data_IF_002062741100
#
_entry.id   IF_002062741100
#
_cell.length_a   1.000
_cell.length_b   1.000
_cell.length_c   1.000
_cell.angle_alpha   90.00
_cell.angle_beta   90.00
_cell.angle_gamma   90.00
#
_symmetry.space_group_name_H-M   'P 1'
#
loop_
_entity.id
_entity.type
_entity.pdbx_description
1 polymer ?
#
# COMPACT_ATOMS: atom_id res chain seq x y z
N UNK A 1 12.95 -12.27 5.04
CA UNK A 1 12.19 -11.81 6.11
C UNK A 1 11.22 -12.37 6.66
N UNK A 2 10.82 -11.83 8.15
CA UNK A 2 9.75 -12.77 8.72
C UNK A 2 8.73 -12.02 9.37
N UNK A 3 7.67 -12.19 9.44
CA UNK A 3 6.43 -11.33 9.98
C UNK A 3 5.77 -12.52 11.18
N UNK A 4 6.05 -12.45 12.45
CA UNK A 4 5.21 -13.48 13.39
C UNK A 4 3.76 -13.98 12.57
N UNK A 5 3.29 -14.80 12.97
CA UNK A 5 1.65 -15.06 13.36
C UNK A 5 1.08 -14.57 14.58
N UNK A 6 0.24 -14.90 14.68
CA UNK A 6 -0.78 -14.26 16.11
C UNK A 6 -1.80 -15.09 15.59
N UNK A 7 -3.12 -13.87 16.50
CA UNK A 7 -4.61 -14.00 17.33
C UNK A 7 -5.29 -12.96 15.91
N UNK A 8 -6.69 -13.39 15.67
CA UNK A 8 -8.17 -12.23 15.52
C UNK A 8 -8.64 -11.83 16.69
N UNK A 9 -7.41 -11.17 17.75
CA UNK A 9 -8.37 -10.97 19.32
C UNK A 9 -9.64 -10.35 19.18
N UNK A 10 -9.88 -9.16 18.05
CA UNK A 10 -11.40 -8.14 18.12
C UNK A 10 -12.21 -9.23 17.73
N UNK A 11 -12.11 -10.47 16.58
CA UNK A 11 -13.05 -11.24 15.99
C UNK A 11 -13.46 -12.85 17.03
N UNK A 12 -12.95 -12.79 18.26
CA UNK A 12 -12.41 -13.87 18.98
C UNK A 12 -14.25 -14.33 19.27
N UNK A 13 -14.60 -13.34 19.85
CA UNK A 13 -16.03 -13.73 20.34
C UNK A 13 -17.01 -13.99 19.16
N UNK A 14 -17.20 -13.44 18.61
CA UNK A 14 -17.81 -13.76 16.94
C UNK A 14 -17.45 -14.71 15.93
N UNK A 15 -16.53 -15.44 16.08
CA UNK A 15 -15.81 -16.59 15.64
C UNK A 15 -16.43 -17.63 16.21
N UNK A 16 -16.09 -17.61 17.35
CA UNK A 16 -16.45 -18.56 18.49
C UNK A 16 -18.29 -19.06 18.80
N UNK A 17 -18.79 -17.59 18.61
CA UNK A 17 -20.40 -17.76 18.25
C UNK A 17 -20.79 -18.43 16.50
N UNK A 18 -20.02 -17.77 15.77
CA UNK A 18 -20.38 -18.57 14.44
C UNK A 18 -19.76 -20.23 14.33
N UNK A 19 -18.73 -20.28 14.56
CA UNK A 19 -18.20 -21.95 14.37
C UNK A 19 -19.20 -22.66 15.02
N UNK A 20 -19.07 -22.27 16.48
CA UNK A 20 -19.92 -23.26 17.45
C UNK A 20 -21.50 -22.65 17.73
N UNK A 21 -22.27 -22.37 16.34
CA UNK A 21 -23.40 -21.86 16.92
C UNK A 21 -24.47 -22.79 16.63
N UNK A 22 -24.13 -23.65 17.27
CA UNK A 22 -25.23 -25.32 17.37
C UNK A 22 -25.20 -25.28 19.37
N UNK A 23 -24.13 -24.59 20.11
CA UNK A 23 -24.18 -24.67 21.32
C UNK A 23 -24.74 -23.41 21.57
N UNK A 24 -25.00 -22.17 20.91
CA UNK A 24 -25.64 -21.23 21.32
C UNK A 24 -27.04 -21.17 21.25
N UNK A 25 -27.55 -22.24 19.63
CA UNK A 25 -28.86 -22.41 19.75
C UNK A 25 -29.47 -23.35 20.91
N UNK A 26 -28.61 -24.20 21.04
CA UNK A 26 -28.88 -25.75 22.24
C UNK A 26 -28.90 -24.62 23.49
N UNK A 27 -28.08 -23.36 24.04
CA UNK A 27 -28.27 -22.68 25.54
C UNK A 27 -29.11 -21.99 24.81
N UNK A 28 -29.69 -21.41 24.13
CA UNK A 28 -31.02 -20.77 24.32
C UNK A 28 -32.32 -21.60 24.65
N UNK A 29 -32.17 -23.14 24.16
CA UNK A 29 -33.63 -24.37 24.95
C UNK A 29 -32.83 -24.62 26.14
N UNK A 30 -31.86 -24.06 26.84
CA UNK A 30 -31.30 -24.59 28.25
C UNK A 30 -30.49 -25.91 28.08
N UNK A 31 -29.93 -26.27 26.96
CA UNK A 31 -28.98 -27.04 26.89
C UNK A 31 -27.39 -26.41 26.97
N UNK A 32 -27.06 -26.37 27.60
CA UNK A 32 -25.48 -26.00 28.17
C UNK A 32 -24.71 -26.78 28.14
N UNK A 33 -24.52 -28.29 27.36
CA UNK A 33 -23.46 -29.04 27.69
C UNK A 33 -23.62 -30.12 26.03
N UNK A 34 -23.65 -29.56 25.34
CA UNK A 34 -23.24 -29.86 23.98
C UNK A 34 -21.83 -30.09 23.58
N UNK A 35 -21.56 -30.70 23.63
CA UNK A 35 -20.12 -31.63 22.96
C UNK A 35 -19.64 -30.95 21.61
N UNK A 36 -18.64 -30.90 21.00
CA UNK A 36 -17.76 -30.44 20.09
C UNK A 36 -16.95 -31.65 19.57
N UNK A 37 -17.24 -31.52 18.28
CA UNK A 37 -16.02 -32.40 18.13
C UNK A 37 -14.34 -31.78 17.92
N UNK A 38 -13.53 -32.56 17.85
CA UNK A 38 -12.02 -32.33 17.50
C UNK A 38 -12.10 -31.45 16.35
N UNK A 39 -12.85 -32.14 15.49
CA UNK A 39 -12.90 -30.88 14.03
C UNK A 39 -13.11 -30.15 13.96
N UNK A 40 -14.42 -29.57 14.90
CA UNK A 40 -15.03 -27.88 15.64
C UNK A 40 -13.80 -27.66 16.10
N UNK A 41 -13.42 -28.13 16.96
CA UNK A 41 -11.71 -26.85 17.65
C UNK A 41 -10.79 -26.61 16.87
N UNK A 42 -10.33 -28.02 15.79
CA UNK A 42 -9.53 -27.57 15.01
C UNK A 42 -10.17 -26.55 13.49
N UNK A 43 -11.02 -26.16 13.34
CA UNK A 43 -11.92 -25.55 12.34
C UNK A 43 -11.82 -24.22 13.19
N UNK A 44 -12.29 -24.00 14.38
CA UNK A 44 -12.34 -22.77 15.33
C UNK A 44 -10.49 -22.29 15.14
N UNK A 45 -9.59 -22.92 15.41
CA UNK A 45 -8.48 -22.53 15.83
C UNK A 45 -7.61 -22.25 14.37
N UNK A 46 -7.76 -22.40 13.07
CA UNK A 46 -7.77 -22.14 11.70
C UNK A 46 -7.94 -20.91 11.64
N UNK A 47 -9.41 -20.58 11.79
CA UNK A 47 -10.19 -19.43 11.48
C UNK A 47 -9.88 -17.77 12.74
N UNK A 48 -9.46 -18.40 13.60
CA UNK A 48 -8.97 -17.32 14.51
C UNK A 48 -7.69 -17.06 14.58
N UNK A 49 -6.45 -18.10 14.61
CA UNK A 49 -4.65 -17.76 14.04
C UNK A 49 -4.82 -17.61 12.67
N UNK A 50 -3.31 -17.35 12.76
CA UNK A 50 -2.71 -16.79 11.70
C UNK A 50 -1.35 -17.27 11.57
N UNK A 51 -1.25 -17.74 10.10
CA UNK A 51 0.55 -18.13 10.31
C UNK A 51 1.27 -16.65 9.91
N UNK A 52 2.93 -17.56 10.72
CA UNK A 52 3.86 -16.54 10.13
C UNK A 52 4.11 -16.54 8.62
N UNK A 53 4.05 -15.65 8.16
CA UNK A 53 5.42 -14.69 6.82
C UNK A 53 6.19 -15.25 6.53
N UNK A 54 6.41 -15.66 5.07
CA UNK A 54 8.35 -16.08 5.34
C UNK A 54 8.50 -14.93 3.89
N UNK A 55 9.30 -14.00 3.71
CA UNK A 55 9.89 -13.70 2.36
C UNK A 55 11.50 -13.88 1.95
N UNK A 56 11.28 -14.35 1.21
CA UNK A 56 12.93 -14.33 0.33
C UNK A 56 13.21 -12.73 -0.88
N UNK A 57 13.73 -12.55 -0.51
CA UNK A 57 14.30 -11.13 -1.68
C UNK A 57 15.68 -11.31 -2.55
N UNK A 58 15.39 -11.22 -3.50
CA UNK A 58 16.87 -10.84 -4.00
C UNK A 58 16.85 -9.84 -4.78
N UNK A 59 17.57 -9.04 -4.65
CA UNK A 59 17.56 -7.61 -5.23
C UNK A 59 19.37 -7.18 -6.06
N UNK A 60 19.38 -7.04 -6.74
CA UNK A 60 20.47 -6.80 -7.75
C UNK A 60 20.69 -4.96 -8.30
N UNK A 61 21.71 -4.30 -7.74
CA UNK A 61 21.62 -2.78 -8.30
C UNK A 61 23.19 -2.36 -8.24
N UNK A 62 23.16 -1.00 -9.02
CA UNK A 62 24.44 -0.49 -9.23
C UNK A 62 24.39 0.87 -8.90
N UNK A 63 25.29 1.50 -8.37
CA UNK A 63 25.24 2.93 -8.02
C UNK A 63 25.99 3.45 -9.25
N UNK A 64 25.94 4.32 -10.50
CA UNK A 64 26.59 4.94 -11.05
C UNK A 64 26.71 6.55 -11.10
N UNK A 65 27.79 6.94 -10.62
CA UNK A 65 28.25 8.65 -10.97
C UNK A 65 28.81 8.99 -12.69
N UNK A 66 28.14 9.75 -13.38
CA UNK A 66 28.70 10.27 -14.61
C UNK A 66 29.16 11.78 -14.55
N UNK A 67 29.63 12.25 -15.39
CA UNK A 67 30.16 13.44 -16.18
C UNK A 67 30.47 14.01 -14.70
N UNK A 68 31.50 13.75 -14.01
CA UNK A 68 32.35 14.13 -13.08
C UNK A 68 31.79 14.13 -11.29
N UNK A 69 30.46 13.33 -11.16
CA UNK A 69 29.51 13.84 -10.12
C UNK A 69 28.91 14.50 -10.89
N UNK A 70 28.41 14.91 -11.95
CA UNK A 70 26.82 15.77 -12.55
C UNK A 70 25.76 15.38 -12.44
N UNK A 71 26.01 13.54 -12.72
CA UNK A 71 24.35 13.02 -12.35
C UNK A 71 24.96 11.74 -11.64
N UNK A 72 24.33 11.48 -10.69
CA UNK A 72 24.27 10.46 -10.12
C UNK A 72 22.48 8.96 -10.79
N UNK A 73 23.15 8.14 -10.64
CA UNK A 73 21.89 7.16 -11.11
C UNK A 73 22.22 5.70 -10.46
N UNK A 74 20.99 5.44 -9.77
CA UNK A 74 21.03 4.50 -9.20
C UNK A 74 20.00 3.74 -9.30
N UNK A 75 20.27 2.33 -9.51
CA UNK A 75 19.32 1.03 -10.36
C UNK A 75 19.55 -0.26 -9.97
N UNK A 76 18.19 -0.88 -9.49
CA UNK A 76 18.04 -1.89 -8.76
C UNK A 76 16.77 -2.80 -9.58
N UNK A 77 16.67 -3.99 -9.23
CA UNK A 77 15.93 -4.74 -9.80
C UNK A 77 15.99 -6.31 -8.79
N UNK A 78 14.66 -6.52 -8.64
CA UNK A 78 14.41 -6.97 -7.20
C UNK A 78 13.63 -8.46 -7.91
N UNK A 79 13.37 -9.50 -6.86
CA UNK A 79 12.10 -10.74 -6.67
C UNK A 79 12.07 -10.67 -5.54
N UNK A 80 11.02 -10.78 -4.82
CA UNK A 80 10.44 -11.40 -3.91
C UNK A 80 9.10 -12.26 -3.30
N UNK A 81 9.59 -13.46 -2.60
CA UNK A 81 8.24 -14.75 -2.59
C UNK A 81 8.11 -14.05 -1.06
N UNK A 82 7.55 -14.67 -1.01
CA UNK A 82 6.65 -14.71 0.11
C UNK A 82 5.55 -16.04 0.42
N UNK A 83 5.59 -16.42 1.14
CA UNK A 83 4.97 -17.91 1.92
C UNK A 83 4.06 -17.33 2.70
N UNK A 84 2.73 -17.70 3.14
CA UNK A 84 1.76 -17.66 4.05
C UNK A 84 1.42 -16.31 4.42
N UNK A 85 1.38 -15.47 3.30
CA UNK A 85 1.19 -14.08 2.66
C UNK A 85 -0.06 -13.58 4.00
N UNK A 86 -0.11 -12.61 4.87
CA UNK A 86 -0.58 -12.23 5.83
C UNK A 86 -1.67 -11.16 5.53
N UNK A 87 -2.84 -10.87 5.11
CA UNK A 87 -3.74 -10.25 4.44
C UNK A 87 -4.70 -10.04 5.43
N UNK A 88 -5.09 -8.38 5.39
CA UNK A 88 -6.10 -8.02 6.11
C UNK A 88 -7.47 -7.69 5.44
N UNK A 89 -8.65 -8.85 5.74
CA UNK A 89 -9.74 -9.13 4.98
C UNK A 89 -10.89 -8.50 6.16
N UNK A 90 -12.05 -7.89 5.42
CA UNK A 90 -13.08 -7.86 5.64
C UNK A 90 -13.52 -9.06 6.63
N UNK A 91 -14.10 -9.06 7.86
CA UNK A 91 -14.15 -10.03 8.54
C UNK A 91 -15.54 -11.24 8.23
N UNK A 92 -16.27 -10.83 7.64
CA UNK A 92 -17.28 -10.92 6.60
C UNK A 92 -18.72 -11.69 7.58
N UNK A 93 -18.90 -12.99 7.79
CA UNK A 93 -19.77 -13.76 8.35
C UNK A 93 -19.30 -13.60 9.76
N UNK A 94 -18.08 -13.26 10.09
CA UNK A 94 -17.57 -12.93 12.11
C UNK A 94 -17.83 -11.99 12.32
N UNK A 95 -18.66 -10.48 11.81
CA UNK A 95 -19.13 -9.15 12.05
C UNK A 95 -18.18 -8.30 11.30
N UNK A 96 -18.69 -7.49 11.76
CA UNK A 96 -17.94 -5.84 11.19
C UNK A 96 -16.75 -6.01 11.77
N UNK A 97 -15.59 -5.67 10.76
CA UNK A 97 -14.45 -5.88 10.82
C UNK A 97 -13.35 -5.77 10.35
N UNK A 98 -12.44 -6.32 10.53
CA UNK A 98 -10.75 -6.89 9.58
C UNK A 98 -9.98 -7.81 10.11
N UNK A 99 -9.97 -8.75 9.80
CA UNK A 99 -9.39 -10.03 9.86
C UNK A 99 -8.28 -10.30 9.42
N UNK A 100 -7.36 -11.03 10.24
CA UNK A 100 -5.75 -10.97 9.19
C UNK A 100 -6.06 -12.76 8.57
N UNK A 101 -6.00 -13.38 7.74
CA UNK A 101 -5.84 -14.22 7.35
C UNK A 101 -4.42 -14.66 6.09
N UNK A 102 -4.54 -15.97 6.37
CA UNK A 102 -2.76 -15.99 5.29
C UNK A 102 -3.37 -16.68 3.76
N UNK A 103 -2.85 -15.94 2.92
CA UNK A 103 -3.22 -15.86 1.55
C UNK A 103 -2.35 -17.22 0.40
N UNK A 104 -1.45 -17.99 1.24
CA UNK A 104 -1.09 -18.51 0.36
C UNK A 104 0.37 -18.21 -0.04
N UNK A 105 0.88 -17.78 -1.11
CA UNK A 105 2.13 -17.59 -1.64
C UNK A 105 1.74 -16.79 -2.91
N UNK A 106 2.48 -15.45 -2.70
CA UNK A 106 2.61 -14.57 -3.87
C UNK A 106 4.04 -14.28 -3.87
N UNK A 107 4.47 -13.19 -5.28
CA UNK A 107 5.50 -13.07 -5.70
C UNK A 107 5.46 -11.61 -6.27
N UNK A 108 6.59 -10.69 -5.64
CA UNK A 108 6.98 -9.45 -6.45
C UNK A 108 7.98 -9.46 -6.96
N UNK A 109 8.07 -9.01 -8.43
CA UNK A 109 9.34 -8.14 -8.66
C UNK A 109 8.95 -6.70 -9.46
N UNK A 110 10.28 -6.42 -10.10
CA UNK A 110 10.12 -4.85 -10.16
C UNK A 110 11.66 -4.28 -10.45
N UNK A 111 11.63 -3.11 -10.51
CA UNK A 111 13.03 -2.20 -11.03
C UNK A 111 12.50 -0.76 -10.41
N UNK A 112 13.32 -0.49 -9.69
CA UNK A 112 13.47 1.26 -9.05
C UNK A 112 14.98 1.70 -9.59
N UNK A 113 14.43 2.83 -10.03
CA UNK A 113 15.31 3.80 -10.96
C UNK A 113 15.58 5.51 -10.22
N UNK A 114 16.77 5.58 -9.54
CA UNK A 114 16.69 7.12 -8.66
C UNK A 114 17.89 7.84 -9.80
N UNK A 115 17.39 8.95 -10.34
CA UNK A 115 18.52 9.76 -10.95
C UNK A 115 18.24 11.43 -10.22
N UNK A 116 19.33 11.80 -10.02
CA UNK A 116 19.88 13.58 -9.24
C UNK A 116 20.85 13.68 -9.87
N UNK A 117 20.55 15.25 -10.00
CA UNK A 117 21.67 15.60 -10.60
C UNK A 117 21.23 17.52 -10.07
N UNK A 118 22.40 18.09 -10.73
CA UNK A 118 23.13 19.39 -10.59
C UNK A 118 23.32 20.17 -12.06
N UNK A 119 22.40 21.45 -12.48
CA UNK A 119 22.98 21.67 -13.47
C UNK A 119 22.80 22.93 -13.74
N UNK A 120 22.86 23.88 -14.35
CA UNK A 120 23.84 25.61 -14.33
C UNK A 120 24.77 25.49 -13.44
N UNK A 121 25.48 25.09 -13.51
CA UNK A 121 26.58 25.41 -12.47
C UNK A 121 26.15 25.40 -10.93
N UNK A 122 25.32 24.53 -10.34
CA UNK A 122 24.49 24.08 -9.28
C UNK A 122 23.00 25.17 -8.95
N UNK A 123 23.12 25.99 -10.05
CA UNK A 123 21.46 26.47 -10.05
C UNK A 123 20.58 25.58 -10.31
N UNK A 124 20.33 24.69 -10.86
CA UNK A 124 19.17 23.87 -10.81
C UNK A 124 19.59 22.32 -10.22
N UNK A 125 18.87 22.02 -9.10
CA UNK A 125 18.86 20.81 -8.50
C UNK A 125 17.78 20.26 -8.83
N UNK A 126 17.63 18.75 -9.23
CA UNK A 126 16.69 18.10 -10.08
C UNK A 126 17.01 16.30 -9.31
N UNK A 127 15.80 15.63 -8.89
CA UNK A 127 15.46 14.36 -9.16
C UNK A 127 14.40 13.77 -9.19
N UNK A 128 14.88 12.38 -9.85
CA UNK A 128 13.48 11.85 -10.39
C UNK A 128 13.50 10.41 -9.82
N UNK A 129 12.62 9.58 -9.11
CA UNK A 129 12.56 8.44 -8.71
C UNK A 129 11.69 7.83 -9.18
N UNK A 130 11.51 6.79 -9.98
CA UNK A 130 10.73 6.08 -10.52
C UNK A 130 10.78 4.71 -9.92
N UNK A 131 9.59 3.92 -9.81
CA UNK A 131 9.52 2.52 -9.69
C UNK A 131 8.41 1.60 -10.28
N UNK A 132 8.84 0.49 -10.54
CA UNK A 132 7.71 -0.33 -11.54
C UNK A 132 7.96 -1.71 -10.43
N UNK A 133 6.89 -2.10 -9.81
CA UNK A 133 6.51 -3.54 -9.38
C UNK A 133 5.11 -4.08 -10.03
N UNK A 134 5.55 -5.62 -9.89
CA UNK A 134 4.32 -6.47 -10.20
C UNK A 134 4.23 -7.23 -9.16
N UNK A 135 3.16 -7.21 -8.50
CA UNK A 135 3.51 -8.07 -7.00
C UNK A 135 1.51 -9.07 -7.44
N UNK A 136 1.52 -10.57 -7.37
CA UNK A 136 0.69 -11.41 -7.89
C UNK A 136 0.60 -12.74 -6.89
N UNK A 137 -0.91 -13.23 -6.49
CA UNK A 137 -1.06 -14.35 -6.24
C UNK A 137 -0.42 -15.43 -6.92
N UNK A 138 0.46 -15.99 -6.30
CA UNK A 138 0.73 -17.87 -7.25
C UNK A 138 -0.20 -18.87 -6.27
N UNK A 139 -0.92 -18.92 -5.11
CA UNK A 139 -1.96 -19.19 -4.43
C UNK A 139 -2.68 -18.65 -3.62
N UNK A 140 -3.71 -18.37 -4.04
CA UNK A 140 -4.84 -17.80 -2.70
C UNK A 140 -6.20 -18.29 -3.02
N UNK A 141 -6.39 -19.14 -2.34
CA UNK A 141 -8.19 -19.14 -2.59
C UNK A 141 -8.69 -18.59 -0.78
N UNK A 142 -9.97 -18.19 -1.43
CA UNK A 142 -10.59 -17.90 0.01
C UNK A 142 -12.29 -18.13 -0.21
N UNK A 143 -12.60 -18.92 1.24
CA UNK A 143 -13.63 -19.36 1.30
C UNK A 143 -13.11 -21.14 1.14
N UNK A 144 -14.68 -21.72 1.31
CA UNK A 144 -14.80 -23.48 1.55
C UNK A 144 -15.58 -23.94 0.49
N UNK A 145 -15.43 -25.08 -0.05
CA UNK A 145 -15.88 -25.82 -1.11
C UNK A 145 -16.04 -25.26 -1.90
N UNK A 146 -17.68 -25.68 -2.87
CA UNK A 146 -17.34 -24.85 -4.08
C UNK A 146 -18.12 -23.40 -4.35
N UNK A 147 -18.37 -22.47 -3.07
CA UNK A 147 -18.02 -21.04 -3.07
C UNK A 147 -16.79 -20.83 -3.15
N UNK A 148 -15.24 -21.66 -2.71
CA UNK A 148 -13.92 -20.77 -2.81
C UNK A 148 -13.83 -20.11 -4.03
N UNK A 149 -13.16 -18.98 -3.80
CA UNK A 149 -13.20 -18.46 -4.86
C UNK A 149 -11.56 -18.44 -5.26
N UNK A 150 -11.00 -18.41 -6.43
CA UNK A 150 -9.50 -18.69 -6.77
C UNK A 150 -9.01 -17.20 -6.78
N UNK A 151 -8.07 -16.69 -6.56
CA UNK A 151 -7.54 -15.38 -6.59
C UNK A 151 -6.04 -15.45 -7.31
N UNK A 152 -5.93 -16.83 -7.66
CA UNK A 152 -4.71 -16.80 -8.38
C UNK A 152 -4.22 -15.66 -9.90
N UNK A 153 -2.82 -15.56 -9.91
CA UNK A 153 -2.98 -14.24 -10.98
C UNK A 153 -3.19 -13.25 -10.67
N UNK A 154 -4.31 -12.86 -9.44
CA UNK A 154 -4.94 -11.64 -9.42
C UNK A 154 -3.19 -10.66 -8.70
N UNK A 155 -3.72 -9.31 -9.21
CA UNK A 155 -2.82 -8.69 -8.15
C UNK A 155 -3.04 -8.44 -6.69
N UNK A 156 -1.87 -8.15 -6.23
CA UNK A 156 -2.31 -7.97 -4.41
C UNK A 156 -2.77 -6.95 -4.25
N UNK A 157 -4.09 -6.47 -3.13
CA UNK A 157 -4.07 -5.20 -3.04
C UNK A 157 -3.15 -4.37 -2.50
N UNK A 158 -3.44 -3.21 -2.63
CA UNK A 158 -2.69 -1.74 -2.26
C UNK A 158 -1.19 -1.75 -2.45
N UNK A 159 -1.23 -2.45 -3.46
CA UNK A 159 0.34 -2.61 -4.39
C UNK A 159 0.68 -1.76 -5.38
N UNK A 160 0.36 -0.88 -5.84
CA UNK A 160 1.02 0.31 -6.80
C UNK A 160 1.62 -0.22 -8.03
N UNK A 161 1.33 -0.63 -8.99
CA UNK A 161 1.86 -1.04 -10.55
C UNK A 161 3.16 0.03 -10.82
N UNK A 162 3.12 1.33 -10.79
CA UNK A 162 3.99 2.00 -10.66
C UNK A 162 3.57 3.42 -10.02
N UNK A 163 5.07 3.71 -9.32
CA UNK A 163 5.76 5.45 -8.70
C UNK A 163 6.25 6.17 -9.18
N UNK A 164 5.93 7.42 -9.31
CA UNK A 164 7.02 8.48 -9.81
C UNK A 164 7.05 9.33 -8.73
N UNK A 165 7.92 9.99 -8.59
CA UNK A 165 8.42 11.70 -7.86
C UNK A 165 9.81 11.90 -8.10
N UNK A 166 9.21 13.02 -8.63
CA UNK A 166 9.91 14.21 -9.17
C UNK A 166 10.02 15.89 -8.47
N UNK A 167 11.17 16.40 -8.48
CA UNK A 167 11.49 17.67 -8.10
C UNK A 167 12.40 18.49 -9.03
N UNK A 168 12.48 19.76 -8.88
CA UNK A 168 13.52 20.46 -9.34
C UNK A 168 13.40 21.59 -9.05
N UNK A 169 14.28 22.60 -8.30
CA UNK A 169 14.76 23.14 -7.86
C UNK A 169 15.52 24.26 -8.28
N UNK A 170 15.04 25.44 -8.94
CA UNK A 170 15.71 26.50 -9.72
C UNK A 170 16.19 27.50 -8.81
N UNK A 171 17.60 27.84 -8.28
CA UNK A 171 17.71 29.17 -7.32
C UNK A 171 18.77 30.24 -8.67
N UNK A 172 18.05 31.48 -8.14
CA UNK A 172 18.03 32.72 -8.92
C UNK A 172 18.73 33.55 -7.16
N UNK A 173 20.44 33.52 -7.85
CA UNK A 173 20.97 34.77 -6.79
C UNK A 173 21.05 36.00 -7.39
N UNK A 174 20.79 36.51 -6.45
CA UNK A 174 20.24 38.66 -6.77
C UNK A 174 21.51 39.11 -6.12
N UNK A 175 22.02 40.53 -6.85
CA UNK A 175 22.54 41.52 -6.19
C UNK A 175 22.28 42.09 -5.01
N UNK A 176 20.77 41.62 -5.05
CA UNK A 176 19.64 42.78 -4.09
C UNK A 176 20.21 42.66 -2.44
N UNK A 177 20.09 44.03 -2.20
CA UNK A 177 20.83 43.95 -0.33
C UNK A 177 20.06 43.37 0.57
N UNK A 178 18.73 43.34 -0.08
CA UNK A 178 17.55 42.93 0.87
C UNK A 178 17.05 41.65 0.00
N UNK A 179 17.59 40.97 -0.86
CA UNK A 179 17.22 39.66 -1.26
C UNK A 179 18.49 38.67 -1.89
N UNK A 180 18.40 37.99 -1.10
CA UNK A 180 20.04 36.77 -1.93
C UNK A 180 19.45 36.07 -2.80
N UNK A 181 18.49 35.10 -2.44
CA UNK A 181 18.21 34.23 -3.52
C UNK A 181 16.83 34.37 -3.80
N UNK A 182 16.35 33.85 -4.83
CA UNK A 182 14.82 33.41 -5.26
C UNK A 182 14.85 32.16 -5.41
N UNK A 183 14.11 30.44 -5.24
CA UNK A 183 14.19 29.36 -5.44
C UNK A 183 12.68 29.10 -5.86
N UNK A 184 12.77 28.98 -7.05
CA UNK A 184 11.58 28.55 -7.60
C UNK A 184 11.77 26.74 -7.89
N UNK A 185 10.61 26.12 -7.17
CA UNK A 185 10.57 24.76 -6.97
C UNK A 185 9.28 23.93 -7.03
N UNK A 186 8.75 22.90 -8.07
CA UNK A 186 8.29 22.04 -9.03
C UNK A 186 8.40 20.50 -8.31
N UNK A 187 7.37 19.79 -7.76
CA UNK A 187 7.34 18.35 -7.33
C UNK A 187 5.79 17.93 -8.15
N UNK A 188 6.56 16.91 -8.89
CA UNK A 188 4.88 15.82 -9.12
C UNK A 188 5.58 14.19 -8.04
N UNK A 189 3.83 14.02 -7.88
CA UNK A 189 3.98 12.40 -7.34
C UNK A 189 2.70 12.17 -8.52
N UNK A 190 3.38 10.94 -8.84
CA UNK A 190 2.50 9.69 -9.81
C UNK A 190 2.28 8.44 -9.22
N UNK A 191 1.05 7.89 -8.99
CA UNK A 191 1.15 6.48 -8.66
C UNK A 191 0.37 6.06 -9.98
N UNK A 192 0.42 4.66 -10.10
CA UNK A 192 -0.09 3.39 -11.15
C UNK A 192 -1.43 3.44 -10.68
N UNK A 193 -1.52 2.17 -11.55
CA UNK A 193 -3.01 1.17 -11.24
C UNK A 193 -2.92 0.73 -9.82
N UNK A 194 -3.51 0.70 -8.55
CA UNK A 194 -3.52 0.18 -7.32
C UNK A 194 -4.93 -0.57 -7.28
N UNK A 195 -5.07 -1.94 -7.00
CA UNK A 195 -6.70 -3.00 -6.71
C UNK A 195 -6.48 -2.37 -5.42
N UNK A 196 -7.91 -2.29 -4.61
CA UNK A 196 -8.01 -2.45 -3.27
C UNK A 196 -8.84 -3.68 -2.62
N UNK A 197 -9.07 -4.63 -3.83
CA UNK A 197 -9.49 -5.94 -3.40
C UNK A 197 -8.61 -7.11 -4.00
N UNK A 198 -8.81 -8.36 -3.15
CA UNK A 198 -8.50 -8.95 -3.84
C UNK A 198 -8.57 -10.16 -5.04
N UNK A 199 -10.30 -9.79 -5.99
CA UNK A 199 -10.49 -9.88 -6.80
C UNK A 199 -10.16 -8.90 -8.52
N UNK A 200 -9.27 -7.92 -7.52
CA UNK A 200 -9.02 -6.78 -8.69
C UNK A 200 -10.31 -5.81 -9.42
N UNK A 201 -11.68 -6.42 -8.61
CA UNK A 201 -12.92 -5.40 -9.14
C UNK A 201 -12.93 -4.42 -9.01
N UNK A 202 -12.36 -3.70 -7.97
CA UNK A 202 -11.93 -2.25 -7.90
C UNK A 202 -10.83 -1.24 -7.66
N UNK A 203 -10.09 -0.49 -8.66
CA UNK A 203 -9.22 0.10 -8.21
C UNK A 203 -9.14 1.62 -8.92
N UNK A 204 -8.00 2.26 -7.85
CA UNK A 204 -7.47 3.76 -8.59
C UNK A 204 -6.91 3.69 -9.37
N UNK A 205 -7.26 4.36 -10.57
CA UNK A 205 -6.45 4.67 -11.65
C UNK A 205 -4.93 5.69 -11.74
N UNK A 206 -4.08 5.65 -12.63
CA UNK A 206 -3.18 6.26 -12.55
C UNK A 206 -3.42 8.13 -11.94
N UNK A 207 -2.69 8.45 -11.45
CA UNK A 207 -3.05 9.85 -11.02
C UNK A 207 -1.89 10.49 -11.19
N UNK A 208 -1.79 11.85 -11.53
CA UNK A 208 -0.69 13.11 -10.23
C UNK A 208 -1.36 13.50 -9.63
N UNK A 209 -0.25 14.36 -8.45
CA UNK A 209 0.06 15.50 -8.10
C UNK A 209 0.92 16.32 -8.22
N UNK A 210 0.59 17.19 -8.77
CA UNK A 210 1.64 18.76 -8.89
C UNK A 210 1.59 19.99 -7.54
N UNK A 211 3.01 19.54 -7.42
CA UNK A 211 3.25 20.88 -6.13
C UNK A 211 3.77 22.02 -6.80
N UNK A 212 4.31 23.17 -6.14
CA UNK A 212 5.10 24.01 -6.27
C UNK A 212 5.58 24.83 -5.29
N UNK A 213 6.32 25.47 -5.01
CA UNK A 213 7.27 26.88 -4.11
C UNK A 213 8.02 27.60 -4.67
N UNK A 214 7.95 28.40 -3.71
CA UNK A 214 8.52 29.77 -4.05
C UNK A 214 9.11 30.39 -2.80
N UNK A 215 10.39 29.82 -2.31
CA UNK A 215 11.45 31.03 -1.69
C UNK A 215 12.46 31.80 -1.84
N UNK A 216 12.08 33.05 -0.70
CA UNK A 216 12.82 33.98 -0.44
C UNK A 216 13.69 34.17 0.15
N UNK A 217 15.09 34.39 -0.02
CA UNK A 217 15.82 33.98 0.98
C UNK A 217 16.31 35.86 1.12
N UNK A 218 15.95 35.73 2.31
CA UNK A 218 16.33 37.78 3.08
C UNK A 218 17.91 37.63 4.22
N UNK A 219 17.99 36.82 3.81
CA UNK A 219 19.57 36.52 4.74
C UNK A 219 19.42 35.89 6.17
N UNK A 220 18.45 36.57 7.00
CA UNK A 220 18.01 36.35 8.18
C UNK A 220 16.55 36.02 8.39
N UNK A 221 15.92 35.86 7.43
CA UNK A 221 14.29 35.28 7.71
C UNK A 221 14.38 34.82 5.56
N UNK A 222 13.98 33.89 5.63
CA UNK A 222 13.50 33.11 4.97
C UNK A 222 11.58 33.08 4.19
N UNK A 223 11.24 33.32 3.54
CA UNK A 223 9.87 33.57 3.05
C UNK A 223 9.37 32.52 2.49
N UNK A 224 8.36 31.38 2.94
CA UNK A 224 8.05 30.47 1.71
C UNK A 224 6.88 30.51 1.38
N UNK A 225 6.08 30.44 -0.02
CA UNK A 225 4.79 30.15 -0.64
C UNK A 225 4.87 29.20 -0.94
N UNK A 226 4.13 27.95 -0.79
CA UNK A 226 3.78 26.71 -1.47
C UNK A 226 2.22 26.37 -1.79
N UNK A 227 2.29 25.77 -2.74
CA UNK A 227 1.39 24.93 -3.39
C UNK A 227 0.89 23.15 -3.19
N UNK A 228 -0.09 22.43 -2.93
CA UNK A 228 0.13 21.19 -3.37
C UNK A 228 -1.43 20.88 -4.39
N UNK A 229 -1.01 20.07 -4.74
CA UNK A 229 -2.37 19.50 -5.73
C UNK A 229 -2.71 21.00 -6.43
N UNK A 230 -1.50 21.52 -7.38
CA UNK A 230 -2.29 22.60 -7.92
C UNK A 230 -3.05 22.30 -9.14
N UNK A 231 -3.43 20.84 -9.36
CA UNK A 231 -4.37 20.63 -10.68
C UNK A 231 -5.72 19.95 -10.06
N UNK A 232 -5.71 20.40 -8.77
CA UNK A 232 -6.81 19.66 -8.29
C UNK A 232 -7.47 17.90 -8.58
N UNK A 233 -6.64 17.08 -8.84
CA UNK A 233 -6.55 16.24 -9.05
C UNK A 233 -7.43 15.50 -7.86
N UNK A 234 -8.39 14.76 -8.04
CA UNK A 234 -8.87 13.87 -7.76
C UNK A 234 -8.46 12.27 -7.40
N UNK A 235 -8.45 11.56 -6.60
CA UNK A 235 -7.78 10.69 -6.37
C UNK A 235 -8.21 9.88 -4.99
N UNK A 236 -8.22 8.53 -4.63
CA UNK A 236 -8.67 7.73 -3.27
C UNK A 236 -7.16 7.12 -3.16
N UNK A 237 -7.19 7.54 -1.89
CA UNK A 237 -5.48 6.98 -1.07
C UNK A 237 -5.55 5.74 -0.45
N UNK A 238 -7.48 5.19 -0.07
CA UNK A 238 -7.79 4.59 0.46
C UNK A 238 -9.29 3.72 -0.08
N UNK A 239 -9.49 2.31 -0.25
CA UNK A 239 -10.69 1.98 -0.15
C UNK A 239 -11.18 0.61 0.03
N UNK A 240 -12.37 0.26 0.50
CA UNK A 240 -12.88 -0.69 1.22
C UNK A 240 -14.12 -1.21 0.49
N UNK A 241 -14.19 -2.45 0.61
CA UNK A 241 -15.53 -2.69 0.48
C UNK A 241 -17.09 -2.42 1.28
N UNK A 242 -18.12 -2.46 1.19
CA UNK A 242 -19.24 -2.78 2.03
C UNK A 242 -19.61 -3.62 2.14
N UNK A 243 -18.72 -4.50 2.51
CA UNK A 243 -19.24 -6.77 3.26
C UNK A 243 -20.71 -6.41 3.96
N UNK A 244 -20.57 -5.37 4.83
CA UNK A 244 -22.33 -5.31 5.52
C UNK A 244 -23.74 -5.21 4.62
N UNK A 245 -23.38 -4.71 3.60
CA UNK A 245 -24.72 -4.87 2.61
C UNK A 245 -25.32 -5.25 1.97
N UNK A 246 -23.89 -6.59 1.51
CA UNK A 246 -24.20 -7.49 0.55
C UNK A 246 -24.19 -6.29 -1.12
N UNK A 247 -23.84 -5.11 -0.86
CA UNK A 247 -23.59 -4.23 -1.81
C UNK A 247 -22.54 -4.33 -2.67
N UNK A 248 -22.18 -4.17 -4.33
CA UNK A 248 -20.79 -4.08 -4.55
C UNK A 248 -20.51 -2.78 -4.34
N UNK A 249 -20.85 -1.81 -3.37
CA UNK A 249 -20.47 -0.65 -2.76
C UNK A 249 -19.01 -0.76 -1.96
N UNK A 250 -18.11 0.64 -2.74
CA UNK A 250 -16.84 0.84 -1.46
C UNK A 250 -16.91 2.24 -0.63
N UNK A 251 -16.42 1.84 0.44
CA UNK A 251 -16.28 3.18 0.80
C UNK A 251 -14.50 3.78 0.77
N UNK A 252 -14.71 4.78 0.24
CA UNK A 252 -13.13 5.45 -0.26
C UNK A 252 -12.93 6.86 0.40
N UNK A 253 -11.21 6.58 0.94
CA UNK A 253 -10.98 8.21 1.35
C UNK A 253 -10.46 8.54 0.23
N UNK A 254 -10.51 9.70 0.01
CA UNK A 254 -10.59 10.79 -0.89
C UNK A 254 -8.92 11.10 -0.54
N UNK A 255 -8.18 11.66 -1.41
CA UNK A 255 -6.51 12.33 -1.29
C UNK A 255 -6.79 14.12 -0.76
N UNK A 256 -6.49 14.70 -0.69
CA UNK A 256 -6.15 16.03 -0.48
C UNK A 256 -6.43 17.06 -1.62
N UNK A 257 -7.19 17.87 -1.30
CA UNK A 257 -7.59 18.59 -2.29
C UNK A 257 -6.42 19.71 -2.79
N UNK A 258 -6.71 21.06 -3.73
CA UNK A 258 -6.26 21.66 -3.74
C UNK A 258 -5.62 22.40 -2.46
N UNK A 259 -4.42 22.95 -1.76
CA UNK A 259 -4.06 23.26 -1.31
C UNK A 259 -2.89 24.58 -1.11
#
# INVERSE_FOLDING_TARGET
GYRAGGYNIQMFSDILQTELNANRQAAMRGDYDVPHSAEDYEKVNKTISYEPEVSWNYELGTHLNLFENALHLDLSAFYMQVKNQQLSVMAGNYGFGRMMVNAGKSHSCGIEAALRGQLFNGHLDWMVNYGYTRAVFDEYRSGEGAEAEDYKDKFVPYVPQHTLSATADYRIDTDCRFLRSLTLGANVNAQGKTYWDQANSYCQNLYAVLGAHLDADLGKVLISFWGRNLTNTHYNTFAVDNAATGSKEYFAQRGNPFQ
#
